data_IF_995093519450
#
_entry.id   IF_995093519450
#
_cell.length_a   1.000
_cell.length_b   1.000
_cell.length_c   1.000
_cell.angle_alpha   90.00
_cell.angle_beta   90.00
_cell.angle_gamma   90.00
#
_symmetry.space_group_name_H-M   'P 1'
#
loop_
_entity.id
_entity.type
_entity.pdbx_description
1 polymer ?
#
# COMPACT_ATOMS: atom_id res chain seq x y z
N UNK A 1 15.96 5.49 -78.67
CA UNK A 1 16.01 4.88 -77.54
C UNK A 1 17.03 5.82 -76.34
N UNK A 2 16.48 6.51 -75.54
CA UNK A 2 17.19 6.99 -73.96
C UNK A 2 16.26 6.56 -73.29
N UNK A 3 16.64 5.96 -72.54
CA UNK A 3 16.41 5.21 -71.25
C UNK A 3 17.08 6.54 -70.41
N UNK A 4 15.94 7.76 -69.78
CA UNK A 4 16.11 9.05 -68.65
C UNK A 4 16.53 7.46 -67.73
N UNK A 5 17.69 7.17 -66.89
CA UNK A 5 17.44 7.03 -65.42
C UNK A 5 17.30 7.89 -64.33
N UNK A 6 16.29 8.44 -64.06
CA UNK A 6 15.54 8.51 -62.98
C UNK A 6 16.12 8.25 -61.71
N UNK A 7 17.26 8.04 -61.24
CA UNK A 7 17.66 7.89 -59.87
C UNK A 7 16.87 9.20 -59.04
N UNK A 8 15.64 8.71 -58.44
CA UNK A 8 14.77 9.85 -57.53
C UNK A 8 15.72 9.62 -56.32
N UNK A 9 16.81 10.21 -55.72
CA UNK A 9 16.99 10.06 -54.38
C UNK A 9 15.95 10.42 -53.96
N UNK A 10 15.56 9.80 -52.72
CA UNK A 10 14.55 10.01 -51.83
C UNK A 10 15.32 11.07 -50.67
N UNK A 11 15.76 12.22 -51.64
CA UNK A 11 15.90 13.06 -50.24
C UNK A 11 14.62 13.63 -49.40
N UNK A 12 14.41 13.10 -48.25
CA UNK A 12 13.72 13.77 -47.30
C UNK A 12 13.70 15.55 -47.25
N UNK A 13 13.07 16.59 -48.07
CA UNK A 13 12.86 17.25 -48.17
C UNK A 13 12.20 18.19 -46.51
N UNK A 14 13.31 18.29 -45.95
CA UNK A 14 12.99 18.92 -44.45
C UNK A 14 12.11 19.53 -44.08
N UNK A 15 12.07 20.83 -45.39
CA UNK A 15 10.98 21.87 -45.67
C UNK A 15 10.23 21.44 -46.07
N UNK A 16 9.85 20.95 -46.52
CA UNK A 16 8.36 20.16 -46.94
C UNK A 16 7.41 19.84 -45.64
N UNK A 17 8.26 19.04 -44.75
CA UNK A 17 8.23 18.07 -43.85
C UNK A 17 7.54 19.06 -42.59
N UNK A 18 8.37 20.13 -42.61
CA UNK A 18 7.64 21.59 -41.66
C UNK A 18 6.89 22.25 -42.36
N UNK A 19 6.78 22.25 -43.47
CA UNK A 19 5.64 23.17 -43.29
C UNK A 19 4.12 22.20 -43.35
N UNK A 20 4.30 20.77 -43.54
CA UNK A 20 3.14 19.81 -43.60
C UNK A 20 2.72 20.02 -42.04
N UNK A 21 3.72 20.04 -41.37
CA UNK A 21 3.76 19.74 -40.13
C UNK A 21 2.83 21.26 -39.90
N UNK A 22 3.51 22.17 -39.46
CA UNK A 22 2.86 23.73 -39.36
C UNK A 22 0.96 23.48 -40.42
N UNK A 23 0.67 23.26 -41.65
CA UNK A 23 -0.42 23.09 -42.12
C UNK A 23 -1.49 22.31 -41.13
N UNK A 24 -1.00 21.55 -40.52
CA UNK A 24 -1.83 20.60 -38.99
C UNK A 24 -1.29 21.36 -38.14
N UNK A 25 -1.05 22.16 -37.28
CA UNK A 25 -0.80 22.29 -36.09
C UNK A 25 -2.05 22.44 -35.20
N UNK A 26 -3.86 22.52 -36.33
CA UNK A 26 -4.92 22.25 -35.08
C UNK A 26 -4.67 20.88 -34.61
N UNK A 27 -4.26 20.09 -35.36
CA UNK A 27 -4.38 18.76 -35.00
C UNK A 27 -3.27 18.44 -33.88
N UNK A 28 -2.22 18.76 -34.00
CA UNK A 28 -1.19 18.93 -33.39
C UNK A 28 -1.60 19.58 -31.61
N UNK A 29 -2.15 20.61 -31.78
CA UNK A 29 -2.44 21.75 -30.53
C UNK A 29 -3.50 20.56 -30.07
N UNK A 30 -4.67 19.76 -30.53
CA UNK A 30 -5.61 19.00 -30.25
C UNK A 30 -4.91 17.78 -29.71
N UNK A 31 -4.03 16.93 -30.15
CA UNK A 31 -3.23 16.24 -29.31
C UNK A 31 -2.45 16.57 -27.60
N UNK A 32 -1.82 17.67 -27.95
CA UNK A 32 -1.57 18.17 -26.81
C UNK A 32 -2.45 18.47 -25.73
N UNK A 33 -3.21 18.91 -26.06
CA UNK A 33 -4.66 19.42 -25.54
C UNK A 33 -4.97 17.92 -24.81
N UNK A 34 -5.35 17.61 -25.33
CA UNK A 34 -5.47 15.71 -25.14
C UNK A 34 -4.68 15.37 -23.98
N UNK A 35 -3.44 15.36 -23.95
CA UNK A 35 -2.13 14.26 -23.61
C UNK A 35 -2.34 15.56 -22.34
N UNK A 36 -2.34 16.70 -22.27
CA UNK A 36 -2.19 17.21 -20.72
C UNK A 36 -3.36 16.92 -20.01
N UNK A 37 -5.07 16.76 -20.59
CA UNK A 37 -5.90 16.25 -20.03
C UNK A 37 -5.66 15.09 -19.38
N UNK A 38 -5.27 14.40 -20.16
CA UNK A 38 -5.04 12.62 -19.43
C UNK A 38 -3.65 12.93 -18.55
N UNK A 39 -2.74 13.93 -18.72
CA UNK A 39 -1.84 13.72 -17.48
C UNK A 39 -2.78 14.21 -16.27
N UNK A 40 -3.60 15.28 -16.41
CA UNK A 40 -4.36 15.90 -15.12
C UNK A 40 -5.15 14.87 -14.27
N UNK A 41 -5.91 14.28 -15.45
CA UNK A 41 -6.76 13.15 -14.72
C UNK A 41 -5.75 12.00 -14.05
N UNK A 42 -4.92 11.56 -14.63
CA UNK A 42 -4.16 10.48 -13.91
C UNK A 42 -3.42 10.98 -13.02
N UNK A 43 -2.92 12.31 -12.34
CA UNK A 43 -2.29 12.81 -11.30
C UNK A 43 -3.17 13.15 -10.51
N UNK A 44 -4.86 12.81 -10.87
CA UNK A 44 -5.75 13.11 -9.71
C UNK A 44 -6.23 11.82 -9.15
N UNK A 45 -6.45 10.98 -9.71
CA UNK A 45 -6.83 9.56 -9.27
C UNK A 45 -5.40 8.60 -8.79
N UNK A 46 -4.16 9.03 -9.16
CA UNK A 46 -3.18 8.66 -8.75
C UNK A 46 -2.73 8.52 -6.71
N UNK A 47 -2.85 7.72 -6.04
CA UNK A 47 -2.63 7.99 -4.50
C UNK A 47 -0.91 8.40 -4.58
N UNK A 48 -0.46 8.73 -3.86
CA UNK A 48 0.09 8.89 -3.31
C UNK A 48 1.78 7.65 -2.95
N UNK A 49 2.70 8.30 -2.89
CA UNK A 49 3.27 6.74 -3.39
C UNK A 49 5.29 7.14 -2.38
N UNK A 50 5.07 6.78 -0.96
CA UNK A 50 5.80 7.12 -0.63
C UNK A 50 7.57 5.96 -0.17
N UNK A 51 8.49 5.92 -0.34
CA UNK A 51 9.57 5.55 -0.32
C UNK A 51 10.44 5.72 1.20
N UNK A 52 10.83 4.59 1.59
CA UNK A 52 11.76 5.06 2.62
C UNK A 52 12.49 4.00 2.69
N UNK A 53 13.56 4.33 2.75
CA UNK A 53 15.28 3.59 3.05
C UNK A 53 16.09 3.43 4.03
N UNK A 54 16.37 2.74 4.94
CA UNK A 54 16.96 2.86 6.18
C UNK A 54 18.54 1.42 5.89
N UNK A 55 19.77 2.26 6.36
CA UNK A 55 20.68 1.79 6.08
C UNK A 55 20.97 0.73 7.50
N UNK A 56 21.08 -0.59 7.43
CA UNK A 56 22.18 -1.14 8.16
C UNK A 56 23.00 -1.67 8.52
N UNK A 57 23.76 -1.03 9.36
CA UNK A 57 25.31 -1.98 9.30
C UNK A 57 25.38 -3.22 10.00
N UNK A 58 26.16 -3.92 9.24
CA UNK A 58 26.02 -5.56 10.17
C UNK A 58 27.56 -5.37 10.33
N UNK A 59 27.99 -5.39 11.78
CA UNK A 59 29.86 -5.76 12.27
C UNK A 59 29.46 -7.33 11.79
N UNK A 60 31.00 -7.46 11.12
CA UNK A 60 31.96 -8.86 11.12
C UNK A 60 32.50 -9.14 12.29
N UNK A 61 31.35 -10.18 13.15
CA UNK A 61 32.36 -10.67 14.36
C UNK A 61 33.55 -11.89 14.08
N UNK A 62 34.28 -11.48 13.06
CA UNK A 62 35.22 -12.43 12.64
C UNK A 62 36.23 -12.97 14.29
N UNK A 63 35.67 -13.17 15.44
CA UNK A 63 36.42 -13.10 16.34
C UNK A 63 35.83 -14.31 16.81
N UNK A 64 36.70 -15.18 17.47
CA UNK A 64 36.74 -16.72 18.16
C UNK A 64 35.69 -17.80 17.46
N UNK A 65 35.23 -17.98 16.50
CA UNK A 65 35.02 -19.17 16.16
C UNK A 65 35.52 -19.91 14.87
N UNK A 66 36.08 -18.81 14.12
CA UNK A 66 37.08 -19.13 13.05
C UNK A 66 38.50 -19.57 13.52
N UNK A 67 38.50 -19.60 14.48
CA UNK A 67 39.73 -20.19 14.91
C UNK A 67 40.30 -21.48 15.54
N UNK A 68 38.76 -21.96 15.80
CA UNK A 68 38.58 -23.10 16.27
C UNK A 68 37.99 -24.32 14.58
N UNK A 69 37.89 -23.91 13.97
CA UNK A 69 37.51 -24.41 12.64
C UNK A 69 38.09 -25.04 11.75
N UNK A 70 39.81 -24.45 11.52
CA UNK A 70 40.65 -24.16 10.91
C UNK A 70 40.31 -25.42 9.29
N UNK A 71 41.19 -25.65 9.14
CA UNK A 71 41.14 -26.18 7.43
C UNK A 71 39.23 -26.66 6.75
N UNK A 72 38.66 -26.70 7.80
CA UNK A 72 37.02 -27.33 6.94
C UNK A 72 36.31 -25.73 6.68
N UNK A 73 36.41 -24.83 7.31
CA UNK A 73 36.13 -23.72 6.74
C UNK A 73 35.97 -23.16 5.03
N UNK A 74 37.07 -23.69 4.47
CA UNK A 74 37.36 -24.16 2.71
C UNK A 74 35.97 -25.27 2.22
N UNK A 75 35.29 -25.63 2.83
CA UNK A 75 34.49 -26.15 2.09
C UNK A 75 32.71 -26.10 1.95
N UNK A 76 32.75 -25.62 2.80
CA UNK A 76 31.39 -24.82 2.97
C UNK A 76 31.66 -23.42 2.36
N UNK A 77 30.32 -23.27 1.31
CA UNK A 77 30.18 -21.93 0.83
C UNK A 77 29.89 -21.08 1.40
N UNK A 78 30.27 -20.34 1.96
CA UNK A 78 30.38 -19.11 3.40
C UNK A 78 28.94 -18.23 2.43
N UNK A 79 27.85 -18.35 2.51
CA UNK A 79 26.83 -17.54 2.64
C UNK A 79 27.14 -16.41 3.15
N UNK A 80 27.48 -14.92 2.91
CA UNK A 80 28.22 -13.70 3.52
C UNK A 80 27.35 -13.43 4.66
N UNK A 81 28.24 -13.35 5.55
CA UNK A 81 27.23 -12.55 6.76
C UNK A 81 26.14 -11.88 6.36
N UNK A 82 26.07 -11.19 5.76
CA UNK A 82 25.26 -10.05 5.42
C UNK A 82 23.86 -10.76 4.49
N UNK A 83 24.14 -12.08 3.66
CA UNK A 83 23.26 -12.98 3.00
C UNK A 83 22.26 -13.32 4.62
N UNK A 84 22.99 -14.16 5.35
CA UNK A 84 21.97 -14.45 6.54
C UNK A 84 20.85 -13.22 7.16
N UNK A 85 21.97 -12.32 7.47
CA UNK A 85 21.04 -10.81 8.27
C UNK A 85 19.55 -10.42 7.06
N UNK A 86 19.75 -10.53 5.97
CA UNK A 86 19.34 -10.16 4.72
C UNK A 86 18.00 -11.54 4.98
N UNK A 87 18.31 -12.32 5.15
CA UNK A 87 17.06 -13.72 5.56
C UNK A 87 16.19 -13.43 6.84
N UNK A 88 17.71 -13.20 7.55
CA UNK A 88 16.52 -12.57 8.97
C UNK A 88 15.56 -11.96 9.07
N UNK A 89 16.34 -10.74 8.61
CA UNK A 89 15.47 -9.45 8.29
C UNK A 89 13.76 -9.54 7.46
N UNK A 90 14.24 -10.32 6.56
CA UNK A 90 13.05 -10.97 5.79
C UNK A 90 11.93 -11.93 6.39
N UNK A 91 12.46 -12.59 7.17
CA UNK A 91 11.78 -13.94 7.71
C UNK A 91 10.35 -13.48 8.88
N UNK A 92 9.54 -14.40 8.59
CA UNK A 92 8.52 -13.84 9.26
C UNK A 92 8.10 -13.51 10.63
N UNK A 93 9.17 -13.89 11.45
CA UNK A 93 9.39 -13.97 12.97
C UNK A 93 9.37 -12.46 12.69
N UNK A 94 10.37 -11.36 12.31
CA UNK A 94 11.03 -10.28 12.74
C UNK A 94 9.57 -9.36 11.56
N UNK A 95 9.54 -9.84 10.59
CA UNK A 95 7.68 -8.88 10.14
C UNK A 95 6.24 -9.41 10.72
N UNK A 96 6.30 -10.68 11.45
CA UNK A 96 5.49 -10.68 12.44
C UNK A 96 5.48 -9.79 13.43
N UNK A 97 6.62 -9.86 14.10
CA UNK A 97 6.59 -9.06 15.42
C UNK A 97 6.25 -7.30 15.09
N UNK A 98 6.57 -6.80 13.78
CA UNK A 98 6.89 -5.45 13.21
C UNK A 98 4.91 -5.34 13.10
N UNK A 99 4.21 -6.01 12.31
CA UNK A 99 3.32 -5.99 11.98
C UNK A 99 2.18 -5.88 13.08
N UNK A 100 2.69 -6.91 14.39
CA UNK A 100 2.03 -6.59 15.83
C UNK A 100 2.45 -5.13 16.68
N UNK A 101 3.17 -5.14 16.44
CA UNK A 101 3.70 -3.73 17.09
C UNK A 101 2.91 -1.92 16.46
N UNK A 102 3.02 -2.45 14.80
CA UNK A 102 2.00 -1.28 14.36
C UNK A 102 0.89 -1.46 14.20
N UNK A 103 0.14 -2.56 14.83
CA UNK A 103 -0.64 -2.81 14.04
C UNK A 103 -1.31 -2.87 12.75
N UNK A 104 -0.07 -3.57 11.96
CA UNK A 104 -0.28 -3.31 10.29
C UNK A 104 -1.49 -4.34 9.95
N UNK A 105 -2.12 -5.53 10.79
CA UNK A 105 -2.61 -6.22 10.51
C UNK A 105 -3.97 -5.76 10.09
N UNK A 106 -4.49 -4.59 10.54
CA UNK A 106 -6.04 -3.31 10.64
C UNK A 106 -5.82 -2.64 9.45
N UNK A 107 -6.19 -2.85 8.33
CA UNK A 107 -7.03 -1.81 7.28
C UNK A 107 -8.07 -1.54 7.76
N UNK A 108 -7.79 -0.43 7.09
CA UNK A 108 -8.97 0.85 6.85
C UNK A 108 -9.29 1.36 5.73
N UNK A 109 -10.49 1.70 5.23
CA UNK A 109 -11.18 2.45 3.94
C UNK A 109 -12.14 2.72 3.40
N UNK A 110 -12.03 3.87 3.18
CA UNK A 110 -13.08 4.59 2.93
C UNK A 110 -14.28 3.63 1.56
N UNK A 111 -15.95 3.28 1.66
CA UNK A 111 -16.12 2.38 0.68
C UNK A 111 -16.39 3.71 -0.26
N UNK A 112 -16.39 4.87 -0.36
CA UNK A 112 -17.08 5.76 -1.14
C UNK A 112 -15.52 6.25 -1.94
N UNK A 113 -14.28 5.27 -1.85
CA UNK A 113 -12.71 5.88 -2.44
C UNK A 113 -13.01 5.04 -3.83
N UNK A 114 -14.02 5.19 -4.42
CA UNK A 114 -14.14 4.98 -5.75
C UNK A 114 -13.52 6.08 -7.25
N UNK A 115 -13.01 5.50 -8.08
CA UNK A 115 -12.26 6.16 -9.57
C UNK A 115 -13.24 7.63 -9.49
N UNK A 116 -14.45 7.80 -9.25
CA UNK A 116 -15.13 8.88 -9.55
C UNK A 116 -15.49 9.70 -8.03
N UNK A 117 -15.64 9.19 -7.24
CA UNK A 117 -15.47 10.11 -6.46
C UNK A 117 -13.96 10.46 -6.46
N UNK A 118 -12.60 10.04 -6.43
CA UNK A 118 -11.93 10.52 -6.62
C UNK A 118 -11.41 11.75 -7.16
N UNK A 119 -11.99 11.31 -8.70
CA UNK A 119 -11.94 12.42 -9.54
C UNK A 119 -12.79 13.83 -9.78
N UNK A 120 -13.78 13.87 -8.43
CA UNK A 120 -14.47 14.44 -8.45
C UNK A 120 -15.09 15.43 -6.56
N UNK A 121 -14.35 14.90 -6.33
CA UNK A 121 -13.93 15.49 -4.90
C UNK A 121 -12.70 15.45 -4.32
N UNK A 122 -12.63 16.64 -3.83
CA UNK A 122 -11.39 16.88 -2.50
C UNK A 122 -11.18 15.93 -1.56
N UNK A 123 -11.62 15.00 -1.35
CA UNK A 123 -11.77 13.98 -0.08
C UNK A 123 -10.23 13.23 -0.28
N UNK A 124 -9.28 13.75 0.93
CA UNK A 124 -8.38 12.95 1.29
C UNK A 124 -8.31 11.85 2.21
N UNK A 125 -8.32 10.68 1.96
CA UNK A 125 -8.45 9.51 2.99
C UNK A 125 -6.70 9.27 3.40
N UNK A 126 -6.42 9.38 4.28
CA UNK A 126 -4.92 8.76 5.09
C UNK A 126 -5.14 7.96 6.30
N UNK A 127 -4.16 7.26 6.29
CA UNK A 127 -3.98 6.10 7.64
C UNK A 127 -2.73 5.89 7.55
N UNK A 128 -2.80 6.30 9.36
CA UNK A 128 -1.37 6.78 9.74
C UNK A 128 -1.59 4.95 11.06
N UNK A 129 -0.40 4.88 10.79
CA UNK A 129 -0.17 3.43 11.42
C UNK A 129 0.99 3.53 12.67
N UNK A 130 0.55 3.57 13.68
CA UNK A 130 1.71 4.25 14.91
C UNK A 130 1.74 2.48 16.27
N UNK A 131 2.55 2.38 17.15
CA UNK A 131 2.53 1.55 17.85
C UNK A 131 1.07 1.61 19.03
N UNK A 132 0.41 2.43 19.31
CA UNK A 132 -0.83 2.41 19.77
C UNK A 132 -2.12 2.37 19.06
N UNK A 133 -2.15 2.60 18.00
CA UNK A 133 -3.21 2.02 17.33
C UNK A 133 -3.19 2.72 15.47
N UNK A 134 -3.73 2.49 14.59
CA UNK A 134 -4.18 3.25 13.44
C UNK A 134 -5.26 4.31 13.44
N UNK A 135 -4.73 4.85 13.05
CA UNK A 135 -5.60 6.88 13.10
C UNK A 135 -5.61 6.89 11.32
N UNK A 136 -7.17 6.42 11.33
CA UNK A 136 -7.99 6.75 9.62
C UNK A 136 -8.11 8.31 9.65
N UNK A 137 -7.97 9.18 8.96
CA UNK A 137 -8.64 10.77 8.71
C UNK A 137 -9.48 10.44 7.09
N UNK A 138 -10.37 11.42 7.42
CA UNK A 138 -10.97 11.57 5.97
C UNK A 138 -11.17 12.92 6.37
N UNK A 139 -10.65 13.58 5.52
CA UNK A 139 -10.43 15.66 5.70
C UNK A 139 -10.37 16.19 7.12
N UNK A 140 -11.23 16.62 7.65
CA UNK A 140 -11.26 17.24 9.12
C UNK A 140 -11.68 16.21 9.62
N UNK A 141 -12.47 15.19 9.46
CA UNK A 141 -12.72 14.10 10.78
C UNK A 141 -12.21 12.84 10.49
N UNK A 142 -11.67 12.26 12.37
CA UNK A 142 -10.38 10.91 12.39
C UNK A 142 -11.22 10.04 13.27
N UNK A 143 -10.78 9.27 13.48
CA UNK A 143 -11.16 8.29 13.60
C UNK A 143 -9.59 7.25 14.42
N UNK A 144 -10.32 6.25 15.47
CA UNK A 144 -8.89 6.23 16.30
C UNK A 144 -9.10 4.89 16.15
N UNK A 145 -8.44 3.43 15.86
CA UNK A 145 -8.75 2.02 16.05
C UNK A 145 -7.81 1.65 17.22
N UNK A 146 -7.57 1.37 18.41
CA UNK A 146 -6.73 1.21 19.42
C UNK A 146 -6.89 -0.92 19.31
N UNK A 147 -7.93 -1.31 19.17
CA UNK A 147 -7.85 -2.85 18.90
C UNK A 147 -9.01 -3.27 17.81
N UNK A 148 -8.89 -4.33 17.54
CA UNK A 148 -9.48 -4.51 16.22
C UNK A 148 -9.36 -6.28 15.82
N UNK A 149 -9.72 -6.80 17.17
CA UNK A 149 -9.45 -8.38 17.43
C UNK A 149 -11.18 -9.19 16.42
N UNK A 150 -10.85 -10.00 15.98
CA UNK A 150 -11.70 -10.54 15.39
C UNK A 150 -11.91 -12.17 15.38
N UNK A 151 -13.16 -12.96 15.39
CA UNK A 151 -12.74 -14.70 15.76
C UNK A 151 -12.38 -14.95 14.07
N UNK A 152 -11.40 -16.10 14.16
CA UNK A 152 -11.00 -16.76 13.05
C UNK A 152 -11.44 -16.86 11.66
N UNK A 153 -13.11 -17.09 12.08
CA UNK A 153 -13.81 -16.55 10.61
C UNK A 153 -14.41 -15.70 10.22
N UNK A 154 -13.62 -14.41 10.85
CA UNK A 154 -13.66 -13.25 10.11
C UNK A 154 -12.45 -12.53 9.86
N UNK A 155 -11.40 -13.56 10.12
CA UNK A 155 -10.20 -13.02 9.83
C UNK A 155 -10.18 -13.14 7.95
N UNK A 156 -9.46 -12.11 7.79
CA UNK A 156 -8.78 -11.47 6.32
C UNK A 156 -10.47 -10.84 5.08
N UNK A 157 -11.57 -10.81 6.34
CA UNK A 157 -12.92 -10.70 5.36
C UNK A 157 -12.94 -9.14 5.76
N UNK A 158 -14.00 -8.61 4.32
CA UNK A 158 -13.97 -7.07 4.86
C UNK A 158 -15.22 -6.98 5.20
N UNK A 159 -15.14 -6.27 6.51
CA UNK A 159 -16.12 -5.97 7.25
C UNK A 159 -16.86 -4.34 6.81
N UNK A 160 -18.10 -4.03 6.97
CA UNK A 160 -18.66 -2.61 6.80
C UNK A 160 -18.61 -1.89 8.56
N UNK A 161 -18.47 -0.88 8.57
CA UNK A 161 -18.24 -0.20 9.99
C UNK A 161 -19.14 0.84 9.52
N UNK A 162 -20.13 1.06 10.15
CA UNK A 162 -20.87 2.30 10.22
C UNK A 162 -20.76 2.82 11.64
N UNK A 163 -21.09 3.99 11.58
CA UNK A 163 -21.21 4.76 12.59
C UNK A 163 -22.78 5.43 12.82
N UNK A 164 -22.50 5.59 14.42
CA UNK A 164 -24.09 6.10 14.89
C UNK A 164 -23.60 7.10 15.82
N UNK A 165 -24.39 7.82 16.49
CA UNK A 165 -24.02 8.82 17.36
C UNK A 165 -23.21 8.17 18.59
N UNK A 166 -23.24 7.08 19.22
CA UNK A 166 -22.88 6.46 19.98
C UNK A 166 -22.37 5.18 19.92
N UNK A 167 -22.88 4.76 18.84
CA UNK A 167 -22.75 3.09 18.64
C UNK A 167 -21.77 3.22 17.26
N UNK A 168 -21.36 1.82 17.06
CA UNK A 168 -20.76 1.61 15.73
C UNK A 168 -21.00 0.11 15.61
N UNK A 169 -21.51 0.15 14.22
CA UNK A 169 -22.02 -1.28 13.43
C UNK A 169 -21.27 -1.92 12.58
N UNK A 170 -20.91 -3.24 12.85
CA UNK A 170 -19.96 -3.76 11.88
C UNK A 170 -21.38 -4.85 11.35
N UNK A 171 -21.49 -4.83 9.86
CA UNK A 171 -22.16 -5.37 9.12
C UNK A 171 -21.49 -5.72 7.46
N UNK A 172 -21.61 -6.80 7.83
CA UNK A 172 -21.01 -8.19 6.62
C UNK A 172 -21.52 -7.54 5.11
N UNK A 173 -20.70 -7.35 4.25
CA UNK A 173 -20.77 -6.64 2.61
C UNK A 173 -21.80 -7.51 2.08
N UNK A 174 -21.80 -8.18 2.14
CA UNK A 174 -22.31 -9.21 0.67
C UNK A 174 -23.62 -9.86 1.59
N UNK A 175 -24.42 -9.88 2.87
CA UNK A 175 -25.54 -10.05 3.20
C UNK A 175 -26.26 -8.69 3.56
N UNK A 176 -25.45 -7.88 4.01
CA UNK A 176 -26.31 -6.53 4.70
C UNK A 176 -26.13 -6.75 6.60
N UNK A 177 -26.00 -8.13 6.57
CA UNK A 177 -26.70 -8.33 8.18
C UNK A 177 -25.78 -7.84 9.50
N UNK A 178 -25.93 -6.83 10.06
CA UNK A 178 -25.92 -6.15 11.19
C UNK A 178 -24.91 -7.21 11.86
N UNK A 179 -23.84 -8.09 12.24
CA UNK A 179 -22.87 -9.06 13.12
C UNK A 179 -22.83 -8.49 14.27
N UNK A 180 -22.51 -7.47 14.50
CA UNK A 180 -22.45 -6.94 16.17
C UNK A 180 -22.35 -4.99 15.90
N UNK A 181 -23.10 -4.93 17.28
CA UNK A 181 -23.29 -3.22 17.58
C UNK A 181 -22.29 -3.56 19.11
N UNK A 182 -21.78 -1.99 18.84
CA UNK A 182 -20.44 -1.67 20.11
C UNK A 182 -20.41 -0.12 20.16
N UNK A 183 -20.56 0.22 21.66
CA UNK A 183 -20.56 1.79 21.74
C UNK A 183 -18.63 1.51 21.66
N UNK A 184 -19.20 2.99 20.88
CA UNK A 184 -17.87 4.05 20.09
C UNK A 184 -17.16 4.60 21.92
N UNK A 185 -15.87 4.89 21.84
CA UNK A 185 -15.15 5.97 22.58
C UNK A 185 -14.55 4.81 24.08
N UNK A 186 -14.77 3.17 24.14
CA UNK A 186 -14.66 2.56 25.18
C UNK A 186 -14.00 1.14 24.43
N UNK A 187 -13.34 0.37 25.40
CA UNK A 187 -12.85 -0.56 25.04
C UNK A 187 -14.12 -1.95 25.32
N UNK A 188 -14.17 -2.40 23.47
CA UNK A 188 -15.56 -3.73 23.83
C UNK A 188 -14.60 -5.06 24.24
N UNK A 189 -15.05 -5.70 25.08
CA UNK A 189 -14.76 -7.22 24.59
C UNK A 189 -16.12 -7.86 25.52
N UNK A 190 -16.39 -8.14 23.24
CA UNK A 190 -17.99 -8.82 23.29
C UNK A 190 -18.01 -10.00 22.65
N UNK A 191 -18.74 -11.12 23.38
CA UNK A 191 -19.19 -12.70 22.89
C UNK A 191 -20.03 -12.36 21.31
N UNK A 192 -19.58 -12.54 19.96
CA UNK A 192 -20.53 -12.66 19.38
C UNK A 192 -20.25 -13.56 18.55
N UNK A 193 -20.84 -13.45 17.43
CA UNK A 193 -21.48 -14.37 16.22
C UNK A 193 -19.38 -15.08 16.12
N UNK A 194 -19.13 -16.67 15.59
CA UNK A 194 -17.97 -17.05 15.92
C UNK A 194 -16.87 -16.99 17.00
N UNK A 195 -17.38 -15.89 17.98
CA UNK A 195 -16.48 -16.16 19.32
C UNK A 195 -16.49 -14.99 19.98
N UNK A 196 -15.21 -14.50 20.48
CA UNK A 196 -14.72 -13.92 21.49
C UNK A 196 -14.36 -12.14 20.22
N UNK A 197 -15.15 -10.82 20.06
CA UNK A 197 -14.30 -9.61 19.65
C UNK A 197 -14.04 -8.57 20.64
N UNK A 198 -12.82 -8.05 20.16
CA UNK A 198 -12.14 -6.81 20.88
C UNK A 198 -12.27 -5.87 20.13
N UNK A 199 -12.92 -4.61 20.71
CA UNK A 199 -13.19 -3.45 19.57
C UNK A 199 -12.95 -2.58 20.08
N UNK A 200 -12.14 -1.49 20.12
CA UNK A 200 -12.05 0.14 21.13
C UNK A 200 -11.52 0.77 19.24
N UNK A 201 -12.57 1.34 19.12
CA UNK A 201 -12.25 2.61 18.11
C UNK A 201 -13.12 3.53 19.43
N UNK A 202 -12.23 5.17 18.76
CA UNK A 202 -12.13 6.24 19.31
C UNK A 202 -12.18 7.20 18.48
N UNK A 203 -13.46 8.32 18.66
CA UNK A 203 -13.45 9.49 17.33
C UNK A 203 -14.05 10.99 18.37
N UNK A 204 -14.12 11.76 18.11
CA UNK A 204 -14.90 12.95 18.77
C UNK A 204 -15.62 13.41 17.67
N UNK A 205 -15.80 12.94 16.30
CA UNK A 205 -16.31 13.51 15.27
C UNK A 205 -17.65 12.63 14.73
N UNK A 206 -18.55 13.00 14.30
CA UNK A 206 -19.78 12.07 13.41
C UNK A 206 -19.54 12.26 12.15
N UNK A 207 -19.58 10.73 12.11
CA UNK A 207 -19.38 9.92 10.75
C UNK A 207 -21.09 10.09 10.23
N UNK A 208 -21.16 10.00 8.89
CA UNK A 208 -22.12 9.76 8.41
C UNK A 208 -22.01 8.83 7.05
N UNK A 209 -20.56 8.30 6.67
CA UNK A 209 -20.27 7.48 6.12
C UNK A 209 -19.80 6.10 6.39
N UNK A 210 -19.99 5.44 5.66
CA UNK A 210 -19.39 4.01 5.50
C UNK A 210 -18.01 3.36 5.67
N UNK A 211 -17.63 3.01 6.04
CA UNK A 211 -16.01 2.71 5.76
C UNK A 211 -15.92 0.85 6.14
N UNK A 212 -14.58 0.61 5.00
CA UNK A 212 -14.36 -0.50 5.18
C UNK A 212 -13.30 -0.91 6.09
N UNK A 213 -13.32 -1.80 7.02
CA UNK A 213 -12.31 -2.41 7.94
C UNK A 213 -12.17 -3.98 7.77
N UNK A 214 -10.59 -4.56 7.71
CA UNK A 214 -10.01 -6.11 7.43
C UNK A 214 -9.35 -6.04 8.36
N UNK A 215 -8.85 -7.01 9.47
CA UNK A 215 -8.17 -7.98 10.28
C UNK A 215 -7.87 -8.75 9.54
N UNK A 216 -6.51 -8.97 8.99
CA UNK A 216 -5.82 -9.76 8.32
C UNK A 216 -4.86 -10.52 9.13
N UNK A 217 -5.11 -12.18 8.89
CA UNK A 217 -4.48 -13.03 9.34
C UNK A 217 -2.93 -12.91 9.44
N UNK A 218 -2.32 -13.32 10.40
CA UNK A 218 -0.80 -13.02 10.47
C UNK A 218 -0.18 -12.97 8.97
N UNK A 219 -0.37 -14.42 7.88
CA UNK A 219 0.07 -14.92 7.39
C UNK A 219 -0.12 -14.07 5.59
N UNK A 220 -1.49 -13.42 6.15
CA UNK A 220 -2.02 -12.69 4.87
C UNK A 220 -1.44 -10.74 5.42
N UNK A 221 -0.73 -10.35 6.29
CA UNK A 221 -0.39 -9.22 6.61
C UNK A 221 1.17 -9.47 6.66
N UNK A 222 1.91 -10.37 6.71
CA UNK A 222 3.26 -10.61 6.37
C UNK A 222 3.35 -10.50 4.60
N UNK A 223 2.69 -11.52 3.81
CA UNK A 223 2.89 -11.34 2.54
C UNK A 223 2.22 -9.82 2.55
N UNK A 224 1.69 -8.97 2.27
CA UNK A 224 1.41 -7.57 2.41
C UNK A 224 2.69 -6.88 2.37
N UNK A 225 2.62 -6.92 3.68
CA UNK A 225 4.35 -6.11 3.79
C UNK A 225 5.40 -6.81 3.54
N UNK A 226 5.74 -7.73 2.63
CA UNK A 226 6.78 -8.37 1.89
C UNK A 226 7.07 -8.02 0.97
N UNK A 227 5.71 -7.79 -0.01
CA UNK A 227 5.53 -7.41 -1.34
C UNK A 227 6.31 -5.94 -1.44
N UNK A 228 5.79 -5.29 -0.39
CA UNK A 228 6.39 -3.67 -0.43
C UNK A 228 7.79 -3.44 0.06
N UNK A 229 8.37 -4.48 0.87
CA UNK A 229 9.26 -4.41 1.75
C UNK A 229 11.07 -5.27 0.85
N UNK A 230 11.63 -4.59 0.56
CA UNK A 230 13.18 -4.78 -0.27
C UNK A 230 14.42 -4.86 1.29
N UNK A 231 15.41 -5.38 0.94
CA UNK A 231 16.52 -5.74 1.50
C UNK A 231 17.27 -6.09 0.54
N UNK A 232 18.90 -5.30 0.39
CA UNK A 232 19.41 -5.40 -0.21
C UNK A 232 21.10 -5.22 0.15
N UNK A 233 21.64 -6.30 -0.06
CA UNK A 233 23.53 -5.53 0.01
C UNK A 233 23.71 -4.39 -0.68
N UNK A 234 24.34 -3.59 -0.06
CA UNK A 234 24.90 -2.31 -0.71
C UNK A 234 26.28 -2.41 -0.38
N UNK A 235 26.99 -2.78 -1.91
CA UNK A 235 28.20 -2.95 -2.06
C UNK A 235 29.54 -2.38 -1.78
N UNK A 236 30.65 -2.03 -0.93
CA UNK A 236 31.04 -1.14 -1.33
C UNK A 236 31.83 -0.42 -2.31
#
# INVERSE_FOLDING_TARGET
>A
MNQQNTNAEDTIDLKELFFSLIAQWKLIALCVILSVVCALLYLRVTPDTYSVDALVQVEDSKGASAALLGDLSQMIEQKSPAQAEIEILKSRLVLGSVIKDLHLNIQVSSTENTLTHRLLSDTEYKTEYTKKSVLFKDNLKSFEVREFEVPAYYLDKNLLLNFDKQSLRLTDPDTEEVILTVPLNQVNHVAGPHGLWKIAIFTKDQFDATYNITNLSLPAAVNALSANYSVAERGK
#
